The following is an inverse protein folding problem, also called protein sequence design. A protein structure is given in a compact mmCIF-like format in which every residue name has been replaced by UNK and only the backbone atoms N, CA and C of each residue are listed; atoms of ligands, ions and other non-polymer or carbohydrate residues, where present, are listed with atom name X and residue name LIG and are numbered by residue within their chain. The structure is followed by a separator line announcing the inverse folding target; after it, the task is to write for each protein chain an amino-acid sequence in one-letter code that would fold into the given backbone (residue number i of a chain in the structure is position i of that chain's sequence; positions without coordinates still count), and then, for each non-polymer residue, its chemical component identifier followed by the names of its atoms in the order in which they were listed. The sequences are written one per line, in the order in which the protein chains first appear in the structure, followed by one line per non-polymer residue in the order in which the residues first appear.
data_IF_740041210983
#
_entry.id   IF_740041210983
#
_cell.length_a   1.000
_cell.length_b   1.000
_cell.length_c   1.000
_cell.angle_alpha   90.00
_cell.angle_beta   90.00
_cell.angle_gamma   90.00
#
_symmetry.space_group_name_H-M   'P 1'
#
loop_
_entity.id
_entity.type
_entity.pdbx_description
1 polymer ?
#
# COMPACT_ATOMS: atom_id res chain seq x y z
N UNK A 1 8.20 6.23 9.29
CA UNK A 1 6.65 5.52 8.36
C UNK A 1 6.18 4.51 9.30
N UNK A 2 7.12 3.14 9.05
CA UNK A 2 6.88 2.06 9.70
C UNK A 2 7.31 1.92 11.03
N UNK A 3 6.26 1.55 12.00
CA UNK A 3 6.54 1.57 13.34
C UNK A 3 6.30 0.00 13.62
N UNK A 4 6.11 -0.51 14.77
CA UNK A 4 6.29 -1.72 15.37
C UNK A 4 4.70 -2.61 14.86
N UNK A 5 3.74 -1.80 14.49
CA UNK A 5 3.17 -2.78 13.83
C UNK A 5 2.88 -3.18 12.57
N UNK A 6 4.30 -3.75 11.76
CA UNK A 6 4.55 -3.95 11.03
C UNK A 6 5.19 -5.25 11.39
N UNK A 7 5.22 -5.69 12.18
CA UNK A 7 6.09 -6.63 13.19
C UNK A 7 4.64 -8.12 12.73
N UNK A 8 5.09 -8.98 11.94
CA UNK A 8 4.25 -10.01 11.68
C UNK A 8 3.00 -9.77 10.89
N UNK A 9 3.40 -8.64 9.75
CA UNK A 9 2.14 -7.75 9.06
C UNK A 9 1.51 -8.54 7.71
N UNK A 10 0.87 -8.83 7.36
CA UNK A 10 0.01 -8.82 5.66
C UNK A 10 0.51 -7.19 5.61
N UNK A 11 1.15 -6.93 4.10
CA UNK A 11 1.50 -6.15 3.72
C UNK A 11 1.53 -5.80 2.34
N UNK A 12 0.54 -4.59 2.09
CA UNK A 12 0.13 -4.41 0.61
C UNK A 12 0.93 -3.13 -0.05
N UNK A 13 2.29 -3.20 -0.68
CA UNK A 13 2.69 -2.14 -1.42
C UNK A 13 2.34 -1.25 -2.93
N UNK A 14 1.18 -0.53 -2.77
CA UNK A 14 0.90 -0.36 -4.01
C UNK A 14 1.73 0.07 -4.54
N UNK A 15 1.64 0.86 -6.29
CA UNK A 15 2.97 1.84 -7.05
C UNK A 15 3.95 1.38 -6.56
N UNK A 16 4.47 0.26 -6.06
CA UNK A 16 5.60 -0.06 -5.67
C UNK A 16 6.71 0.30 -6.21
N UNK A 17 7.38 0.66 -7.89
CA UNK A 17 8.66 1.22 -7.55
C UNK A 17 9.77 0.50 -7.27
N UNK A 18 10.56 0.97 -6.65
CA UNK A 18 11.95 0.26 -6.36
C UNK A 18 11.41 -0.79 -5.15
N UNK A 19 10.15 -1.10 -4.41
CA UNK A 19 10.06 -1.66 -4.19
C UNK A 19 10.27 -1.20 -2.16
N UNK A 20 10.95 0.07 -1.89
CA UNK A 20 11.72 0.61 -0.95
C UNK A 20 10.23 0.34 0.83
N UNK A 21 9.63 0.27 0.25
CA UNK A 21 8.26 0.50 1.71
C UNK A 21 8.25 -0.94 2.02
N UNK A 22 8.19 -1.98 1.28
CA UNK A 22 7.66 -3.29 1.25
C UNK A 22 9.21 -4.10 1.90
N UNK A 23 10.28 -3.77 0.93
CA UNK A 23 11.57 -4.10 1.86
C UNK A 23 12.07 -3.59 3.14
N UNK A 24 11.66 -2.59 3.55
CA UNK A 24 12.02 -2.09 5.15
C UNK A 24 10.65 -2.41 5.70
N UNK A 25 9.66 -3.04 5.22
CA UNK A 25 8.39 -3.80 6.17
C UNK A 25 8.90 -5.20 6.23
N UNK A 26 9.82 -5.89 5.00
CA UNK A 26 9.88 -7.38 5.45
C UNK A 26 11.60 -7.37 6.53
N UNK A 27 12.17 -6.09 6.40
CA UNK A 27 13.43 -6.30 7.38
C UNK A 27 12.80 -5.70 8.90
N UNK A 28 11.83 -5.11 9.06
CA UNK A 28 11.33 -4.96 10.41
C UNK A 28 10.11 -6.16 10.78
N UNK A 29 10.32 -7.23 10.28
CA UNK A 29 9.59 -8.65 10.44
C UNK A 29 7.99 -8.84 10.04
N UNK A 30 7.70 -7.66 8.65
CA UNK A 30 6.27 -8.26 8.29
C UNK A 30 6.42 -10.05 7.80
N UNK A 31 5.66 -10.27 7.62
CA UNK A 31 4.93 -11.87 7.50
C UNK A 31 5.29 -12.00 6.18
N UNK A 32 4.62 -11.14 4.99
CA UNK A 32 4.56 -11.31 3.73
C UNK A 32 4.17 -9.81 3.47
N UNK A 33 4.68 -9.53 2.09
CA UNK A 33 4.45 -8.08 1.39
C UNK A 33 4.29 -8.46 -0.27
N UNK A 34 2.97 -8.19 -0.34
CA UNK A 34 2.64 -7.94 -1.93
C UNK A 34 2.85 -6.89 -2.59
N UNK A 35 4.24 -6.53 -3.85
CA UNK A 35 4.20 -5.39 -4.09
C UNK A 35 3.45 -5.31 -5.93
N UNK A 36 2.70 -4.68 -5.65
CA UNK A 36 1.66 -3.93 -7.37
C UNK A 36 2.43 -3.18 -7.94
N UNK A 37 3.04 -3.71 -8.76
CA UNK A 37 3.36 -2.42 -9.86
C UNK A 37 3.46 -2.33 -11.33
N UNK A 38 3.07 -1.56 -11.98
CA UNK A 38 2.48 -1.42 -13.54
C UNK A 38 3.93 -1.92 -14.42
N UNK A 39 5.02 -1.45 -14.23
CA UNK A 39 6.22 -1.38 -15.14
C UNK A 39 6.83 -2.98 -14.64
N UNK A 40 6.53 -3.42 -15.86
CA UNK A 40 7.18 -4.85 -16.01
C UNK A 40 8.93 -4.70 -15.90
N UNK A 41 9.47 -4.04 -16.17
CA UNK A 41 11.06 -4.13 -16.07
C UNK A 41 11.19 -3.73 -14.75
N UNK A 42 10.47 -3.44 -13.90
CA UNK A 42 10.71 -2.72 -12.35
C UNK A 42 10.12 -3.82 -11.75
N UNK A 43 9.12 -4.45 -11.92
CA UNK A 43 8.58 -5.20 -11.19
C UNK A 43 9.73 -6.33 -11.48
N UNK A 44 10.12 -6.86 -12.42
CA UNK A 44 10.98 -8.14 -12.65
C UNK A 44 12.24 -7.84 -11.92
N UNK A 45 12.99 -6.16 -11.56
CA UNK A 45 13.65 -6.06 -10.74
C UNK A 45 13.24 -5.64 -8.77
N UNK A 46 12.09 -6.00 -8.56
CA UNK A 46 12.08 -6.46 -7.35
C UNK A 46 11.80 -7.91 -6.94
N UNK A 47 11.48 -8.63 -7.76
CA UNK A 47 11.78 -9.86 -7.86
C UNK A 47 13.13 -10.11 -7.28
N UNK A 48 13.69 -9.72 -8.57
CA UNK A 48 15.22 -10.34 -8.32
C UNK A 48 16.14 -9.58 -7.21
N UNK A 49 15.52 -8.32 -6.95
CA UNK A 49 15.94 -7.99 -5.15
C UNK A 49 15.55 -8.87 -4.28
N UNK A 50 14.22 -9.14 -4.07
CA UNK A 50 13.62 -10.28 -3.48
C UNK A 50 14.50 -11.64 -2.80
N UNK A 51 15.14 -11.71 -3.87
CA UNK A 51 15.71 -13.17 -4.06
C UNK A 51 17.45 -12.83 -3.11
N UNK A 52 17.41 -12.11 -4.04
CA UNK A 52 19.09 -11.36 -3.55
C UNK A 52 19.07 -11.40 -2.17
N UNK A 53 18.11 -10.42 -1.55
CA UNK A 53 18.25 -10.47 -0.07
C UNK A 53 17.54 -11.83 0.41
N UNK A 54 17.16 -12.85 0.02
CA UNK A 54 16.90 -14.12 0.96
C UNK A 54 15.47 -13.56 1.48
N UNK A 55 14.54 -13.06 0.57
CA UNK A 55 13.20 -12.88 1.21
C UNK A 55 12.05 -12.95 0.02
N UNK A 56 12.46 -13.88 -0.98
CA UNK A 56 11.47 -14.50 -1.93
C UNK A 56 9.79 -15.01 -1.58
N UNK A 57 10.18 -15.92 -0.59
CA UNK A 57 9.36 -16.54 -0.10
C UNK A 57 8.40 -15.95 0.90
N UNK A 58 8.46 -14.95 0.91
CA UNK A 58 7.75 -13.78 2.17
C UNK A 58 7.30 -13.07 1.26
N UNK A 59 7.44 -12.93 -0.34
CA UNK A 59 6.81 -11.51 -1.39
C UNK A 59 6.12 -12.15 -2.37
N UNK A 60 5.16 -11.01 -2.95
CA UNK A 60 4.64 -11.49 -3.91
C UNK A 60 4.84 -10.48 -4.85
N UNK A 61 4.60 -10.36 -6.19
CA UNK A 61 4.50 -9.53 -6.69
C UNK A 61 3.65 -9.71 -8.35
N UNK A 62 2.88 -8.65 -8.07
CA UNK A 62 1.87 -8.52 -9.06
C UNK A 62 2.05 -7.55 -9.98
N UNK A 63 1.84 -7.70 -11.82
CA UNK A 63 2.32 -6.93 -12.12
C UNK A 63 0.91 -6.62 -12.92
N UNK A 64 0.18 -5.19 -12.55
CA UNK A 64 -0.95 -4.88 -13.01
C UNK A 64 -1.24 -3.41 -12.65
N UNK A 65 -2.02 -2.46 -12.86
CA UNK A 65 -2.57 -1.13 -12.61
C UNK A 65 -3.07 -1.73 -11.25
N UNK A 66 -2.95 -0.85 -10.39
CA UNK A 66 -3.08 -0.84 -8.84
C UNK A 66 -4.84 -1.12 -8.59
N UNK A 67 -5.84 -0.42 -9.54
CA UNK A 67 -6.71 -0.84 -9.59
C UNK A 67 -7.34 -2.51 -10.02
N UNK A 68 -6.68 -2.57 -11.09
CA UNK A 68 -6.80 -3.62 -11.43
C UNK A 68 -6.28 -5.05 -10.77
N UNK A 69 -5.40 -4.56 -9.86
CA UNK A 69 -4.24 -5.87 -8.70
C UNK A 69 -5.58 -6.23 -8.14
N UNK A 70 -6.39 -5.26 -7.35
CA UNK A 70 -7.60 -5.71 -6.26
C UNK A 70 -7.97 -7.18 -6.55
N UNK A 71 -8.41 -7.74 -8.12
CA UNK A 71 -9.07 -9.01 -8.55
C UNK A 71 -8.01 -10.16 -8.24
N UNK A 72 -6.65 -9.74 -8.17
CA UNK A 72 -5.82 -11.09 -7.97
C UNK A 72 -5.33 -10.88 -6.56
N UNK A 73 -5.73 -10.31 -5.47
CA UNK A 73 -5.83 -9.92 -4.20
C UNK A 73 -6.38 -11.27 -3.42
N UNK A 74 -6.35 -11.31 -2.69
CA UNK A 74 -7.20 -12.48 -1.43
C UNK A 74 -6.57 -12.45 0.39
N UNK A 75 -7.50 -12.11 0.96
CA UNK A 75 -7.00 -12.32 2.05
C UNK A 75 -6.64 -11.15 2.82
N UNK A 76 -7.13 -10.82 4.39
CA UNK A 76 -7.02 -9.48 4.70
C UNK A 76 -5.41 -8.70 4.77
N UNK A 77 -4.68 -7.43 4.82
CA UNK A 77 -3.96 -6.77 4.78
C UNK A 77 -3.88 -6.01 6.30
N UNK A 78 -2.63 -5.95 6.70
CA UNK A 78 -2.74 -5.19 7.98
C UNK A 78 -2.48 -3.54 7.82
N UNK A 79 -1.69 -3.74 6.77
CA UNK A 79 -1.09 -2.43 6.34
C UNK A 79 -0.99 -1.97 5.14
N UNK A 80 -1.43 -1.00 4.29
CA UNK A 80 -1.63 -0.26 2.46
C UNK A 80 -0.85 0.67 2.70
N UNK A 81 0.41 0.90 1.93
CA UNK A 81 0.33 1.94 1.75
C UNK A 81 1.00 2.01 -0.03
N UNK A 82 0.12 3.39 -0.48
CA UNK A 82 0.00 3.80 -1.88
C UNK A 82 0.78 4.98 -2.19
N UNK A 83 1.47 5.17 -3.05
CA UNK A 83 2.37 6.33 -3.52
C UNK A 83 2.28 6.48 -4.99
N UNK A 84 1.25 6.81 -5.32
CA UNK A 84 0.67 6.60 -6.59
C UNK A 84 1.63 7.86 -7.85
N UNK A 85 1.50 8.00 -9.36
CA UNK A 85 2.39 8.44 -9.69
C UNK A 85 2.68 9.58 -9.63
N UNK A 86 3.22 11.24 -9.66
CA UNK A 86 2.95 12.41 -9.61
C UNK A 86 1.78 13.04 -10.55
N UNK A 87 0.83 14.05 -9.88
CA UNK A 87 0.09 14.59 -10.23
C UNK A 87 -1.31 13.34 -10.62
N UNK A 88 -0.98 12.06 -10.09
CA UNK A 88 -2.04 11.16 -10.15
C UNK A 88 -3.49 11.88 -9.67
N UNK A 89 -4.65 11.58 -9.34
CA UNK A 89 -5.52 11.65 -8.26
C UNK A 89 -5.57 11.03 -7.21
N UNK A 90 -5.67 11.00 -6.18
CA UNK A 90 -6.30 9.79 -4.92
C UNK A 90 -6.51 8.77 -5.80
N UNK A 91 -5.88 7.47 -4.58
CA UNK A 91 -6.50 6.16 -5.35
C UNK A 91 -8.02 5.88 -4.86
N UNK A 92 -9.13 6.55 -5.19
CA UNK A 92 -10.49 6.20 -4.77
C UNK A 92 -10.62 4.85 -5.52
N UNK A 93 -10.69 4.76 -6.55
CA UNK A 93 -10.85 3.22 -7.19
C UNK A 93 -10.29 1.90 -6.23
N UNK A 94 -8.78 2.52 -5.89
CA UNK A 94 -7.93 1.26 -5.60
C UNK A 94 -8.91 1.00 -4.49
N UNK A 95 -8.61 1.76 -3.41
CA UNK A 95 -9.08 2.28 -1.87
C UNK A 95 -10.71 1.74 -1.78
N UNK A 96 -11.35 1.74 -2.58
CA UNK A 96 -12.88 1.85 -2.36
C UNK A 96 -12.59 0.01 -3.30
N UNK A 97 -11.95 -0.56 -4.25
CA UNK A 97 -11.93 -1.53 -4.54
C UNK A 97 -11.52 -2.69 -3.30
N UNK A 98 -10.60 -1.91 -2.60
CA UNK A 98 -9.47 -3.21 -1.11
C UNK A 98 -10.72 -3.30 0.05
N UNK A 99 -11.70 -2.19 0.43
CA UNK A 99 -12.53 -2.26 1.16
C UNK A 99 -14.35 -2.99 0.35
N UNK A 100 -14.36 -2.61 -0.45
CA UNK A 100 -15.37 -3.39 -1.12
C UNK A 100 -15.25 -5.00 -1.03
N UNK A 101 -14.10 -5.15 -1.55
CA UNK A 101 -13.37 -7.18 -1.61
C UNK A 101 -13.07 -7.45 0.24
N UNK A 102 -13.09 -6.45 1.32
CA UNK A 102 -12.97 -7.35 2.54
C UNK A 102 -11.31 -7.64 2.29
N UNK A 103 -10.52 -6.81 1.51
CA UNK A 103 -8.86 -7.02 1.78
C UNK A 103 -8.50 -5.57 2.87
N UNK A 104 -9.33 -5.06 3.32
CA UNK A 104 -8.63 -4.52 4.12
C UNK A 104 -9.83 -4.05 5.25
N UNK A 105 -9.94 -3.44 6.39
CA UNK A 105 -10.95 -3.50 7.76
C UNK A 105 -10.53 -2.28 8.87
N UNK A 106 -11.49 -2.00 9.35
CA UNK A 106 -11.13 -1.15 10.39
C UNK A 106 -9.95 -1.51 10.98
N UNK A 107 -9.33 -2.72 11.53
CA UNK A 107 -8.22 -2.53 12.38
C UNK A 107 -6.81 -2.83 10.86
N UNK A 108 -7.14 -2.44 9.82
CA UNK A 108 -5.78 -1.65 8.87
C UNK A 108 -5.39 -0.60 8.80
N UNK A 109 -3.92 -0.27 8.75
CA UNK A 109 -3.80 0.93 8.20
C UNK A 109 -3.53 1.09 7.48
N UNK A 110 -3.94 2.26 6.23
CA UNK A 110 -4.18 2.67 4.95
C UNK A 110 -2.80 3.81 4.66
N UNK A 111 -2.01 3.77 4.30
CA UNK A 111 -0.70 5.19 4.21
C UNK A 111 -1.00 5.39 2.84
N UNK A 112 -1.26 6.67 2.14
CA UNK A 112 -1.65 7.82 0.86
C UNK A 112 -0.57 8.43 1.21
N UNK A 113 0.54 8.56 0.61
CA UNK A 113 1.56 9.76 0.03
C UNK A 113 1.18 10.13 -0.95
N UNK A 114 1.26 11.74 -0.71
CA UNK A 114 1.21 12.48 -1.76
C UNK A 114 1.95 14.10 -1.44
N UNK A 115 2.16 15.26 -2.72
CA UNK A 115 3.34 15.78 -2.41
C UNK A 115 2.11 16.98 -1.73
N UNK A 116 2.93 18.16 -1.81
CA UNK A 116 2.06 19.29 -0.55
C UNK A 116 1.31 20.04 -1.24
N UNK A 117 1.17 19.62 -2.22
CA UNK A 117 0.23 20.21 -3.59
C UNK A 117 -0.81 19.53 -3.42
N UNK A 118 -1.00 18.07 -3.76
CA UNK A 118 -1.45 17.14 -4.09
C UNK A 118 -2.83 16.93 -3.21
N UNK A 119 -3.86 16.26 -3.55
CA UNK A 119 -5.06 16.53 -2.81
C UNK A 119 -5.12 15.64 -2.06
N UNK A 120 -5.62 15.40 -1.06
CA UNK A 120 -5.80 14.44 0.16
C UNK A 120 -6.88 13.51 -0.16
N UNK A 121 -7.33 12.15 0.17
CA UNK A 121 -7.94 11.42 -0.37
C UNK A 121 -9.43 11.72 0.80
N UNK A 122 -10.65 12.27 0.22
CA UNK A 122 -11.74 12.15 0.97
C UNK A 122 -12.63 10.67 0.25
N UNK A 123 -13.21 10.10 1.21
CA UNK A 123 -13.97 9.25 0.51
C UNK A 123 -15.25 8.19 1.61
N UNK A 124 -16.60 8.19 1.57
CA UNK A 124 -17.17 7.22 2.40
C UNK A 124 -17.01 6.40 2.80
N UNK A 125 -16.48 5.64 3.78
CA UNK A 125 -16.18 4.19 4.08
C UNK A 125 -14.61 4.50 4.52
N UNK A 126 -13.89 5.49 4.94
CA UNK A 126 -13.08 6.03 4.91
C UNK A 126 -13.08 7.19 6.00
N UNK A 127 -11.98 7.59 6.64
CA UNK A 127 -11.45 8.47 8.05
C UNK A 127 -9.83 8.77 8.21
N UNK A 128 -9.77 9.97 8.29
CA UNK A 128 -8.03 9.91 8.23
C UNK A 128 -8.21 10.27 9.67
N UNK A 129 -6.97 9.17 10.59
CA UNK A 129 -6.94 8.90 12.06
C UNK A 129 -5.75 10.13 12.06
N UNK A 130 -4.74 10.54 11.19
CA UNK A 130 -3.39 10.74 11.04
C UNK A 130 -2.90 11.95 9.68
N UNK A 131 -2.65 13.21 9.90
CA UNK A 131 -1.46 13.45 8.67
C UNK A 131 -0.34 13.52 9.24
N UNK A 132 1.02 13.33 8.27
CA UNK A 132 2.57 13.74 8.60
C UNK A 132 3.17 14.41 7.71
N UNK A 133 3.70 15.22 8.12
CA UNK A 133 4.41 15.97 6.91
C UNK A 133 5.88 15.26 6.96
N UNK A 134 6.62 14.86 5.80
CA UNK A 134 7.88 14.76 6.00
C UNK A 134 8.63 15.42 3.99
N UNK A 135 9.53 16.66 4.87
CA UNK A 135 9.66 17.39 3.66
C UNK A 135 8.55 18.41 2.81
N UNK A 136 9.07 17.46 1.91
CA UNK A 136 7.50 18.07 0.81
C UNK A 136 6.43 16.99 0.76
N UNK A 137 6.56 15.76 1.18
CA UNK A 137 5.67 15.08 1.32
C UNK A 137 4.66 14.44 2.33
N UNK A 138 3.24 14.54 1.65
CA UNK A 138 2.24 14.64 2.84
C UNK A 138 1.80 13.04 3.17
N UNK A 139 1.64 12.80 3.97
CA UNK A 139 1.38 11.53 4.49
C UNK A 139 -0.08 11.11 5.71
N UNK A 140 -1.02 10.90 4.29
CA UNK A 140 -2.73 10.48 5.19
C UNK A 140 -2.48 9.03 5.45
N UNK A 141 -2.91 8.99 7.03
CA UNK A 141 -3.24 7.70 7.45
C UNK A 141 -4.52 7.68 7.88
N UNK A 142 -4.88 6.24 7.14
CA UNK A 142 -6.37 6.11 6.70
C UNK A 142 -6.88 4.67 7.77
N UNK A 143 -8.23 4.70 8.09
CA UNK A 143 -8.83 3.17 8.58
C UNK A 143 -10.30 3.64 7.75
N UNK A 144 -10.82 2.27 7.53
CA UNK A 144 -12.01 2.14 7.03
C UNK A 144 -12.88 2.14 7.89
N UNK A 145 -13.92 2.76 7.73
CA UNK A 145 -15.12 3.15 8.69
C UNK A 145 -16.58 2.93 7.98
N UNK A 146 -17.49 2.06 8.57
CA UNK A 146 -19.16 1.85 8.04
C UNK A 146 -19.35 3.32 7.72
N UNK A 147 -20.16 3.09 6.36
CA UNK A 147 -20.65 4.03 5.90
C UNK A 147 -22.49 3.94 6.31
N UNK A 148 -22.79 4.96 6.98
CA UNK A 148 -24.15 5.07 7.48
C UNK A 148 -24.90 5.12 6.17
N UNK A 149 -26.22 4.43 6.94
CA UNK A 149 -27.32 4.20 5.20
C UNK A 149 -28.25 3.66 5.68
#
# INVERSE_FOLDING_TARGET
ILGDEIAEARVLDLYAGTGAIGFEALSRGAAHVTFVELHAPTAAAIKASALELGVAKRTTVVIAPAEKATTRLSGRFDFVYADPPYASPPPHLTFGNLRARRLVDASTTLVYEHGERGDAFHSPGFTTVRDARYGEVMLQFLRTVEIAG
#
